data_IF_290731077805
#
_entry.id   IF_290731077805
#
_cell.length_a   1.000
_cell.length_b   1.000
_cell.length_c   1.000
_cell.angle_alpha   90.00
_cell.angle_beta   90.00
_cell.angle_gamma   90.00
#
_symmetry.space_group_name_H-M   'P 1'
#
loop_
_entity.id
_entity.type
_entity.pdbx_description
1 polymer ?
#
# COMPACT_ATOMS: atom_id res chain seq x y z
N UNK A 1 24.38 -12.59 -15.48
CA UNK A 1 24.31 -11.70 -13.90
C UNK A 1 22.91 -11.60 -13.20
N UNK A 2 22.56 -11.81 -12.20
CA UNK A 2 21.27 -11.55 -12.01
C UNK A 2 21.80 -9.88 -11.28
N UNK A 3 20.58 -9.15 -11.57
CA UNK A 3 21.13 -7.42 -10.97
C UNK A 3 21.32 -7.58 -9.95
N UNK A 4 22.06 -7.00 -9.97
CA UNK A 4 22.49 -6.45 -8.18
C UNK A 4 21.55 -5.68 -7.74
N UNK A 5 19.98 -5.80 -7.36
CA UNK A 5 19.43 -4.94 -6.56
C UNK A 5 19.47 -5.16 -4.97
N UNK A 6 19.58 -3.83 -4.91
CA UNK A 6 19.71 -3.51 -3.22
C UNK A 6 18.69 -2.84 -2.63
N UNK A 7 17.46 -2.15 -3.33
CA UNK A 7 16.59 -1.34 -2.81
C UNK A 7 15.38 -2.38 -3.57
N UNK A 8 14.20 -2.35 -3.23
CA UNK A 8 12.89 -2.49 -3.83
C UNK A 8 11.71 -1.44 -3.53
N UNK A 9 10.34 -1.64 -3.69
CA UNK A 9 9.75 -0.33 -3.98
C UNK A 9 8.04 -1.59 -4.10
N UNK A 10 7.40 -1.01 -2.78
CA UNK A 10 6.12 -1.60 -2.75
C UNK A 10 5.38 -0.90 -3.05
N UNK A 11 4.35 -0.44 -4.00
CA UNK A 11 3.47 0.38 -4.61
C UNK A 11 1.84 -0.34 -5.12
N UNK A 12 0.62 0.83 -4.18
CA UNK A 12 -0.31 0.11 -4.36
C UNK A 12 -0.87 1.21 -5.54
N UNK A 13 -1.74 1.15 -6.72
CA UNK A 13 -2.35 1.72 -7.18
C UNK A 13 -3.97 1.19 -7.13
N UNK A 14 -4.59 2.54 -6.85
CA UNK A 14 -6.22 2.06 -6.13
C UNK A 14 -7.31 3.20 -6.83
N UNK A 15 -8.04 2.72 -6.87
CA UNK A 15 -9.45 2.98 -7.66
C UNK A 15 -10.87 2.47 -6.76
N UNK A 16 -11.79 3.38 -6.39
CA UNK A 16 -13.07 2.55 -6.03
C UNK A 16 -14.05 3.58 -6.39
N UNK A 17 -15.04 3.44 -7.34
CA UNK A 17 -15.66 4.70 -7.95
C UNK A 17 -17.60 4.07 -7.86
N UNK A 18 -18.41 4.89 -6.96
CA UNK A 18 -18.30 6.27 -6.02
C UNK A 18 -17.49 5.33 -4.54
N UNK A 19 -16.82 4.58 -4.51
CA UNK A 19 -16.65 4.06 -3.23
C UNK A 19 -15.39 4.06 -2.75
N UNK A 20 -14.71 3.59 -1.88
CA UNK A 20 -13.45 3.03 -0.93
C UNK A 20 -13.14 1.36 -1.32
N UNK A 21 -11.93 1.75 -1.42
CA UNK A 21 -11.04 0.72 -1.15
C UNK A 21 -10.06 0.95 0.28
N UNK A 22 -9.84 -0.03 0.50
CA UNK A 22 -8.98 -0.03 2.57
C UNK A 22 -7.72 -0.81 1.82
N UNK A 23 -6.81 0.12 2.63
CA UNK A 23 -5.48 -1.07 2.52
C UNK A 23 -4.90 -1.02 4.18
N UNK A 24 -4.47 -2.08 4.89
CA UNK A 24 -4.03 -2.52 6.25
C UNK A 24 -3.20 -3.38 6.35
N UNK A 25 -2.52 -3.56 7.49
CA UNK A 25 -1.28 -4.83 8.15
C UNK A 25 -0.61 -5.05 6.93
N UNK A 26 -0.09 -3.57 6.05
CA UNK A 26 1.06 -3.77 4.92
C UNK A 26 2.25 -4.39 5.80
N UNK A 27 2.68 -5.69 5.41
CA UNK A 27 4.22 -5.98 5.74
C UNK A 27 5.07 -6.61 4.87
N UNK A 28 6.56 -6.43 4.77
CA UNK A 28 7.49 -6.92 3.91
C UNK A 28 8.25 -7.69 5.33
N UNK A 29 8.84 -9.10 5.34
CA UNK A 29 9.60 -9.42 5.89
C UNK A 29 10.58 -10.63 5.30
N UNK A 30 11.54 -9.97 5.55
CA UNK A 30 12.78 -11.47 4.75
C UNK A 30 12.54 -12.74 5.73
N UNK A 31 13.60 -13.63 4.92
CA UNK A 31 13.77 -14.64 5.64
C UNK A 31 13.69 -15.07 7.13
N UNK A 32 14.58 -13.99 7.89
CA UNK A 32 14.43 -14.02 9.51
C UNK A 32 12.90 -13.71 10.21
N UNK A 33 11.74 -13.00 9.57
CA UNK A 33 10.51 -12.30 9.50
C UNK A 33 10.95 -11.02 10.31
N UNK A 34 11.79 -10.51 9.91
CA UNK A 34 12.21 -8.89 10.40
C UNK A 34 11.73 -8.09 9.37
N UNK A 35 10.32 -7.54 9.56
CA UNK A 35 9.43 -6.30 8.95
C UNK A 35 10.21 -5.16 8.73
N UNK A 36 10.77 -4.98 7.28
CA UNK A 36 11.20 -3.99 6.61
C UNK A 36 10.27 -2.76 6.27
N UNK A 37 9.45 -2.64 6.43
CA UNK A 37 7.87 -1.08 5.82
C UNK A 37 8.09 -0.74 7.47
N UNK A 38 8.16 0.64 7.48
CA UNK A 38 7.23 1.44 8.46
C UNK A 38 6.11 1.80 8.49
N UNK A 39 5.45 1.83 9.70
CA UNK A 39 4.01 2.27 9.56
C UNK A 39 3.03 1.32 8.75
N UNK A 40 3.00 0.15 8.40
CA UNK A 40 2.34 -0.63 7.31
C UNK A 40 1.03 -1.01 7.72
N UNK A 41 0.74 -1.09 9.25
CA UNK A 41 -0.59 -0.90 9.87
C UNK A 41 -1.24 0.30 9.95
N UNK A 42 -0.88 1.61 9.33
CA UNK A 42 -1.46 2.73 9.91
C UNK A 42 -1.64 3.60 11.06
N UNK A 43 -1.08 2.79 12.14
CA UNK A 43 -1.20 2.93 13.83
C UNK A 43 -0.67 4.09 13.98
N UNK A 44 -0.02 4.85 13.44
CA UNK A 44 0.80 6.60 13.23
C UNK A 44 -0.54 7.48 12.98
N UNK A 45 -1.48 7.09 12.53
CA UNK A 45 -2.95 7.90 12.36
C UNK A 45 -2.24 8.75 10.51
N UNK A 46 -1.29 8.53 10.16
CA UNK A 46 -0.64 9.70 9.47
C UNK A 46 0.04 8.60 8.18
N UNK A 47 0.54 9.28 6.79
CA UNK A 47 0.97 8.13 6.03
C UNK A 47 3.03 8.71 6.47
N UNK A 48 2.97 8.32 7.67
CA UNK A 48 4.64 8.56 8.29
C UNK A 48 5.24 7.22 7.54
N UNK A 49 6.25 7.11 6.54
CA UNK A 49 7.08 6.38 5.97
C UNK A 49 6.63 5.68 4.50
N UNK A 50 5.65 6.08 4.13
CA UNK A 50 4.59 6.14 3.11
C UNK A 50 4.72 7.77 2.25
N UNK A 51 4.95 6.88 0.51
CA UNK A 51 5.13 8.42 0.20
C UNK A 51 3.39 8.34 -0.89
N UNK A 52 2.68 9.15 -0.87
CA UNK A 52 1.33 9.45 -1.81
C UNK A 52 1.74 10.14 -2.77
N UNK A 53 0.75 9.66 -4.14
CA UNK A 53 1.30 10.21 -5.56
C UNK A 53 -0.28 10.36 -6.02
N UNK A 54 -1.28 11.24 -6.33
CA UNK A 54 -2.14 11.64 -7.35
C UNK A 54 -1.52 12.32 -8.43
N UNK A 55 -1.13 12.02 -9.61
CA UNK A 55 -0.69 12.68 -10.22
C UNK A 55 -2.34 12.80 -11.45
N UNK A 56 -3.08 12.79 -11.44
CA UNK A 56 -4.35 13.24 -12.18
C UNK A 56 -5.32 14.07 -11.07
N UNK A 57 -5.34 14.35 -10.15
CA UNK A 57 -5.76 15.29 -9.14
C UNK A 57 -7.40 14.70 -9.16
N UNK A 58 -7.35 13.33 -8.92
CA UNK A 58 -8.32 13.13 -8.96
C UNK A 58 -9.29 13.22 -7.37
N UNK A 59 -10.20 13.42 -7.08
CA UNK A 59 -11.43 13.37 -6.25
C UNK A 59 -11.39 12.12 -5.46
N UNK A 60 -11.64 12.45 -3.96
CA UNK A 60 -11.18 11.47 -3.47
C UNK A 60 -10.28 10.50 -2.87
N UNK A 61 -9.22 11.65 -2.86
CA UNK A 61 -7.85 11.25 -2.72
C UNK A 61 -7.62 10.21 -1.64
N UNK A 62 -6.67 9.11 -1.83
CA UNK A 62 -6.47 7.80 -0.60
C UNK A 62 -5.91 9.14 0.72
N UNK A 63 -6.01 8.47 1.78
CA UNK A 63 -5.64 8.70 3.15
C UNK A 63 -5.95 7.98 4.33
N UNK A 64 -4.83 7.83 5.13
CA UNK A 64 -5.35 7.17 6.75
C UNK A 64 -6.51 7.83 7.24
N UNK A 65 -7.14 6.81 7.33
CA UNK A 65 -8.67 7.31 8.05
C UNK A 65 -9.06 6.06 9.04
N UNK A 66 -10.17 5.93 10.30
CA UNK A 66 -10.65 4.94 10.92
C UNK A 66 -11.80 3.77 10.44
N UNK A 67 -11.77 4.05 9.12
CA UNK A 67 -12.70 2.99 8.44
C UNK A 67 -11.88 2.00 7.92
N UNK A 68 -13.03 1.05 8.13
CA UNK A 68 -12.40 -0.52 7.87
C UNK A 68 -11.08 -0.98 8.10
N UNK A 69 -10.82 -0.49 9.38
CA UNK A 69 -9.44 -1.07 9.93
C UNK A 69 -9.78 -2.74 10.17
N UNK A 70 -8.57 -3.59 9.73
CA UNK A 70 -7.96 -4.99 9.89
C UNK A 70 -8.28 -4.78 11.00
N UNK A 71 -6.97 -4.42 11.75
CA UNK A 71 -6.39 -4.48 13.22
C UNK A 71 -6.22 -2.97 13.37
N UNK A 72 -6.59 -2.71 14.59
CA UNK A 72 -6.44 -1.26 15.40
C UNK A 72 -7.43 -0.12 15.22
N UNK A 73 -7.15 0.62 14.82
CA UNK A 73 -8.20 1.57 14.88
C UNK A 73 -7.68 2.42 13.46
N UNK A 74 -6.85 2.04 12.61
CA UNK A 74 -6.61 3.16 11.41
C UNK A 74 -6.47 2.17 10.23
N UNK A 75 -6.56 2.50 8.77
CA UNK A 75 -6.41 2.30 7.48
C UNK A 75 -5.74 2.90 6.49
N UNK A 76 -5.38 2.48 5.25
CA UNK A 76 -5.30 3.91 4.42
C UNK A 76 -6.65 3.61 3.48
N UNK A 77 -7.90 4.25 3.37
CA UNK A 77 -8.65 4.68 2.53
C UNK A 77 -8.34 5.27 1.39
N UNK A 78 -9.12 4.90 0.20
CA UNK A 78 -9.25 5.54 -1.26
C UNK A 78 -9.98 5.19 -1.96
N UNK A 79 -10.62 6.53 -2.24
CA UNK A 79 -12.05 6.49 -3.18
C UNK A 79 -11.78 7.28 -4.29
N UNK A 80 -10.43 7.29 -4.77
CA UNK A 80 -9.99 7.77 -6.53
C UNK A 80 -10.87 7.83 -7.49
N UNK A 81 -11.66 8.88 -7.63
CA UNK A 81 -12.89 8.92 -9.02
C UNK A 81 -12.31 8.73 -10.20
N UNK A 82 -12.77 8.57 -11.41
CA UNK A 82 -12.63 8.18 -13.22
C UNK A 82 -10.50 7.95 -13.25
N UNK A 83 -9.71 8.29 -11.99
CA UNK A 83 -8.33 7.86 -12.36
C UNK A 83 -7.82 6.79 -11.49
N UNK A 84 -6.64 6.65 -10.70
CA UNK A 84 -5.64 5.95 -9.93
C UNK A 84 -5.00 6.73 -9.11
N UNK A 85 -4.90 6.76 -7.85
CA UNK A 85 -3.90 7.01 -6.74
C UNK A 85 -3.12 6.48 -6.32
N UNK A 86 -2.22 6.51 -5.89
CA UNK A 86 -0.85 5.55 -5.45
C UNK A 86 0.01 5.49 -4.18
N UNK A 87 0.03 5.04 -3.30
CA UNK A 87 0.50 4.68 -2.66
C UNK A 87 1.85 3.98 -2.40
N UNK A 88 2.81 4.26 -1.80
CA UNK A 88 4.09 3.46 -2.05
C UNK A 88 5.24 3.57 -0.66
N UNK A 89 5.76 2.63 -0.74
CA UNK A 89 7.17 2.41 0.00
C UNK A 89 8.49 1.74 -0.45
N UNK A 90 9.60 2.44 -0.70
CA UNK A 90 10.88 1.65 -0.56
C UNK A 90 11.24 0.70 0.46
N UNK A 91 11.42 -0.26 0.67
CA UNK A 91 12.69 -0.99 1.36
C UNK A 91 14.20 -1.77 0.95
N UNK A 92 14.62 -1.87 1.85
CA UNK A 92 15.93 -2.21 1.23
C UNK A 92 15.99 -3.84 1.12
N UNK A 93 16.93 -4.06 0.30
CA UNK A 93 16.85 -5.75 -0.57
C UNK A 93 18.37 -6.45 -0.36
N UNK A 94 18.04 -7.70 0.22
CA UNK A 94 19.91 -8.14 -0.61
C UNK A 94 19.85 -9.21 -1.85
N UNK A 95 20.71 -9.24 -2.54
CA UNK A 95 20.20 -9.89 -3.54
C UNK A 95 20.23 -11.97 -3.42
N UNK A 96 19.27 -12.33 -3.95
CA UNK A 96 19.54 -13.99 -3.87
C UNK A 96 18.36 -14.57 -2.50
N UNK A 97 17.89 -13.55 -1.78
CA UNK A 97 16.75 -13.89 -0.51
C UNK A 97 15.69 -13.49 -0.72
N UNK A 98 14.62 -14.33 -0.10
CA UNK A 98 13.10 -14.38 -0.29
C UNK A 98 12.63 -13.65 1.00
N UNK A 99 11.83 -12.96 0.23
CA UNK A 99 10.72 -11.97 0.70
C UNK A 99 9.27 -12.12 0.85
N UNK A 100 8.80 -12.15 2.04
CA UNK A 100 7.49 -12.51 2.40
C UNK A 100 6.53 -10.96 1.90
N UNK A 101 5.61 -10.85 1.27
CA UNK A 101 4.93 -10.02 0.86
C UNK A 101 3.18 -10.13 1.96
N UNK A 102 3.33 -9.49 2.50
CA UNK A 102 1.44 -9.87 3.14
C UNK A 102 0.59 -8.05 3.25
N UNK A 103 -0.54 -8.22 2.83
CA UNK A 103 -1.47 -7.35 3.17
C UNK A 103 -2.72 -7.60 3.14
N UNK A 104 -3.85 -6.71 4.10
CA UNK A 104 -4.68 -6.85 3.61
C UNK A 104 -5.85 -5.91 3.02
N UNK A 105 -6.81 -6.46 1.77
CA UNK A 105 -7.61 -5.57 1.31
C UNK A 105 -9.26 -5.49 1.04
N UNK A 106 -9.56 -4.89 1.64
CA UNK A 106 -11.65 -4.50 1.46
C UNK A 106 -11.92 -3.36 0.68
N UNK A 107 -12.75 -3.57 0.26
CA UNK A 107 -13.57 -2.66 -0.24
C UNK A 107 -14.93 -3.03 -0.22
N UNK A 108 -15.01 -1.59 0.28
CA UNK A 108 -17.11 -1.47 0.81
C UNK A 108 -17.99 -1.54 -0.21
N UNK A 109 -17.42 -1.94 -1.56
CA UNK A 109 -18.45 -1.90 -3.26
C UNK A 109 -17.85 -2.80 -3.91
N UNK A 110 -18.97 -3.09 -4.76
CA UNK A 110 -18.79 -4.15 -6.04
C UNK A 110 -18.62 -3.40 -7.18
N UNK A 111 -18.37 -1.76 -7.11
CA UNK A 111 -18.67 -0.66 -8.05
C UNK A 111 -17.30 -1.29 -9.28
N UNK A 112 -16.30 0.04 -9.77
CA UNK A 112 -15.82 0.37 -10.45
C UNK A 112 -14.22 0.27 -9.74
N UNK A 113 -13.97 -1.05 -8.96
CA UNK A 113 -12.95 -1.03 -8.32
C UNK A 113 -11.88 -2.19 -8.95
N UNK A 114 -10.91 -1.04 -8.87
CA UNK A 114 -8.91 -1.40 -9.25
C UNK A 114 -8.27 -1.25 -8.02
N UNK A 115 -7.45 -2.70 -8.03
CA UNK A 115 -6.45 -2.06 -6.92
C UNK A 115 -5.23 -3.12 -7.76
N UNK A 116 -4.26 -2.47 -8.15
CA UNK A 116 -2.64 -3.12 -8.44
C UNK A 116 -1.95 -3.39 -7.59
N UNK A 117 -0.87 -3.83 -7.10
CA UNK A 117 0.04 -4.12 -6.65
C UNK A 117 1.41 -4.62 -7.45
N UNK A 118 2.61 -3.46 -7.01
CA UNK A 118 3.62 -3.36 -8.05
C UNK A 118 4.86 -4.20 -6.67
N UNK A 119 5.69 -4.75 -7.46
CA UNK A 119 6.88 -4.77 -6.25
C UNK A 119 7.94 -4.78 -7.67
N UNK A 120 8.92 -3.71 -7.30
CA UNK A 120 9.67 -3.25 -8.85
C UNK A 120 11.38 -3.02 -7.70
N UNK A 121 12.07 -3.20 -8.86
CA UNK A 121 13.00 -2.61 -8.72
C UNK A 121 14.05 -1.59 -9.42
#
# INVERSE_FOLDING_TARGET
>A
MAPNITSAKLMFALRDDPDFLFVDDVSVTNSSGIQLLSNGNFELGTLSGWTYCNPANASYSGAVSSMDPHNGSYSYADGSVGFMDYLSQSFAVVPNNIYSVTFWLSANSNSSTYALVTIGA
#
